data_IF_820056280833
#
_entry.id   IF_820056280833
#
_cell.length_a   1.000
_cell.length_b   1.000
_cell.length_c   1.000
_cell.angle_alpha   90.00
_cell.angle_beta   90.00
_cell.angle_gamma   90.00
#
_symmetry.space_group_name_H-M   'P 1'
#
loop_
_entity.id
_entity.type
_entity.pdbx_description
1 polymer ?
#
# COMPACT_ATOMS: atom_id res chain seq x y z
N UNK A 1 -29.17 20.56 1.32
CA UNK A 1 -28.51 19.78 1.68
C UNK A 1 -27.48 20.59 1.18
N UNK A 2 -25.98 20.10 2.13
CA UNK A 2 -24.95 20.52 2.22
C UNK A 2 -23.97 19.70 1.12
N UNK A 3 -23.78 20.34 0.13
CA UNK A 3 -22.76 19.65 -1.22
C UNK A 3 -21.53 19.09 -0.72
N UNK A 4 -22.03 17.74 -0.56
CA UNK A 4 -20.70 16.87 -0.34
C UNK A 4 -19.71 17.45 -1.06
N UNK A 5 -18.67 17.88 -0.55
CA UNK A 5 -17.42 18.31 -1.24
C UNK A 5 -16.63 16.70 -1.30
N UNK A 6 -15.81 16.01 -2.81
CA UNK A 6 -15.80 15.29 -3.08
C UNK A 6 -14.16 15.32 -2.71
N UNK A 7 -14.03 14.18 -1.59
CA UNK A 7 -12.67 14.06 -1.61
C UNK A 7 -11.82 13.53 -2.66
N UNK A 8 -12.18 12.74 -3.33
CA UNK A 8 -11.45 12.24 -4.65
C UNK A 8 -12.69 12.69 -5.46
N UNK A 9 -11.78 13.63 -6.42
CA UNK A 9 -12.01 14.31 -7.38
C UNK A 9 -11.15 14.28 -8.54
N UNK A 10 -11.20 12.99 -9.71
CA UNK A 10 -10.43 12.72 -10.72
C UNK A 10 -10.50 14.06 -11.39
N UNK A 11 -11.34 15.10 -12.07
CA UNK A 11 -11.46 16.10 -12.81
C UNK A 11 -10.52 16.78 -12.26
N UNK A 12 -10.39 17.41 -10.87
CA UNK A 12 -9.84 18.23 -10.41
C UNK A 12 -8.28 17.98 -10.57
N UNK A 13 -7.98 16.57 -10.19
CA UNK A 13 -6.88 16.13 -9.82
C UNK A 13 -6.10 15.72 -11.70
N UNK A 14 -6.77 15.36 -12.12
CA UNK A 14 -6.30 15.85 -14.32
C UNK A 14 -5.74 17.46 -14.32
N UNK A 15 -6.83 18.60 -14.18
CA UNK A 15 -6.64 19.73 -13.97
C UNK A 15 -4.94 20.40 -13.52
N UNK A 16 -5.08 19.66 -12.33
CA UNK A 16 -3.84 19.94 -11.77
C UNK A 16 -2.54 19.30 -11.97
N UNK A 17 -2.46 18.23 -12.48
CA UNK A 17 -1.19 17.17 -12.99
C UNK A 17 -0.82 18.20 -13.94
N UNK A 18 0.69 18.12 -13.89
CA UNK A 18 1.96 18.18 -14.63
C UNK A 18 1.58 17.93 -16.10
N UNK A 19 1.02 16.52 -16.31
CA UNK A 19 0.75 15.95 -17.46
C UNK A 19 0.01 16.40 -18.65
N UNK A 20 0.31 16.91 -19.50
CA UNK A 20 -0.42 17.60 -20.68
C UNK A 20 -1.37 16.76 -20.97
N UNK A 21 -1.14 15.45 -21.46
CA UNK A 21 -1.87 14.45 -21.95
C UNK A 21 -3.05 14.46 -20.54
N UNK A 22 -2.90 14.16 -19.77
CA UNK A 22 -4.03 14.10 -18.29
C UNK A 22 -4.87 15.61 -18.73
N UNK A 23 -4.80 16.65 -19.08
CA UNK A 23 -5.22 17.82 -19.05
C UNK A 23 -5.96 18.00 -20.43
N UNK A 24 -5.41 16.94 -21.45
CA UNK A 24 -5.91 17.34 -23.03
C UNK A 24 -7.44 16.00 -23.20
N UNK A 25 -7.15 15.54 -22.13
CA UNK A 25 -8.49 14.06 -22.07
C UNK A 25 -9.54 14.59 -22.66
N UNK A 26 -10.36 14.16 -23.45
CA UNK A 26 -11.70 15.16 -23.74
C UNK A 26 -12.91 14.32 -22.57
N UNK A 27 -13.81 15.22 -22.07
CA UNK A 27 -14.63 15.20 -21.30
C UNK A 27 -15.35 13.96 -21.22
N UNK A 28 -15.56 13.11 -22.27
CA UNK A 28 -16.07 12.03 -21.85
C UNK A 28 -15.17 10.80 -21.50
N UNK A 29 -13.99 10.80 -22.30
CA UNK A 29 -13.06 10.15 -21.19
C UNK A 29 -12.55 10.45 -19.96
N UNK A 30 -12.64 11.49 -19.28
CA UNK A 30 -12.77 11.95 -17.92
C UNK A 30 -13.80 11.12 -17.43
N UNK A 31 -15.28 11.61 -17.84
CA UNK A 31 -16.57 10.95 -17.42
C UNK A 31 -16.31 9.22 -17.32
N UNK A 32 -15.96 8.76 -18.51
CA UNK A 32 -15.60 7.20 -18.13
C UNK A 32 -14.48 6.59 -17.60
N UNK A 33 -13.77 7.12 -16.90
CA UNK A 33 -12.83 7.09 -15.74
C UNK A 33 -13.14 7.14 -14.34
N UNK A 34 -13.90 8.42 -13.92
CA UNK A 34 -14.92 8.50 -12.85
C UNK A 34 -15.81 7.71 -12.89
N UNK A 35 -16.46 7.08 -13.92
CA UNK A 35 -17.30 5.66 -14.03
C UNK A 35 -16.37 3.91 -13.51
N UNK A 36 -15.52 4.37 -14.23
CA UNK A 36 -14.17 2.64 -14.02
C UNK A 36 -13.87 2.95 -12.23
N UNK A 37 -13.88 3.88 -12.02
CA UNK A 37 -13.09 4.28 -10.62
C UNK A 37 -14.24 4.11 -9.54
N UNK A 38 -15.37 4.26 -10.00
CA UNK A 38 -16.54 3.98 -9.13
C UNK A 38 -16.42 5.63 -8.05
N UNK A 39 -15.92 6.61 -8.23
CA UNK A 39 -15.60 7.74 -7.72
C UNK A 39 -16.66 8.13 -6.46
N UNK A 40 -17.85 8.09 -7.39
CA UNK A 40 -18.89 8.38 -6.12
C UNK A 40 -19.11 7.59 -4.78
N UNK A 41 -19.04 6.35 -5.26
CA UNK A 41 -18.85 5.16 -4.16
C UNK A 41 -18.15 5.44 -3.29
N UNK A 42 -16.98 5.57 -3.41
CA UNK A 42 -15.47 5.77 -3.15
C UNK A 42 -15.84 7.13 -1.86
N UNK A 43 -16.38 8.33 -2.80
CA UNK A 43 -16.82 9.55 -1.74
C UNK A 43 -17.73 8.96 -0.94
N UNK A 44 -19.01 8.42 -1.53
CA UNK A 44 -19.91 7.95 0.02
C UNK A 44 -19.30 7.34 1.11
N UNK A 45 -18.19 6.25 0.93
CA UNK A 45 -17.84 5.44 1.47
C UNK A 45 -16.90 6.58 3.08
N UNK A 46 -16.26 7.45 2.21
CA UNK A 46 -15.15 8.44 2.94
C UNK A 46 -16.58 9.32 3.79
N UNK A 47 -17.31 9.76 2.71
CA UNK A 47 -18.75 10.69 3.75
C UNK A 47 -19.33 9.70 4.91
N UNK A 48 -19.58 8.82 5.08
CA UNK A 48 -20.17 7.76 5.88
C UNK A 48 -19.39 7.81 7.38
N UNK A 49 -18.00 7.94 7.21
CA UNK A 49 -17.42 7.71 8.28
C UNK A 49 -16.20 8.70 8.10
N UNK A 50 -16.53 10.31 8.15
CA UNK A 50 -16.14 11.36 8.01
C UNK A 50 -15.61 11.93 9.17
N UNK A 51 -16.48 11.20 10.57
CA UNK A 51 -16.16 11.57 11.75
C UNK A 51 -15.03 10.83 12.73
N UNK A 52 -14.24 9.66 11.85
CA UNK A 52 -13.20 9.17 12.10
C UNK A 52 -12.13 9.26 11.50
N UNK A 53 -10.76 8.76 11.93
CA UNK A 53 -9.35 9.12 11.24
C UNK A 53 -8.34 7.32 11.75
N UNK A 54 -7.47 7.67 11.33
CA UNK A 54 -6.45 6.43 11.17
C UNK A 54 -7.40 5.00 11.37
N UNK A 55 -6.87 4.30 11.79
CA UNK A 55 -7.02 3.20 12.22
C UNK A 55 -8.68 2.71 12.08
N UNK A 56 -9.87 3.01 13.45
CA UNK A 56 -10.96 3.71 13.48
C UNK A 56 -11.78 4.14 12.11
N UNK A 57 -11.25 4.93 11.30
CA UNK A 57 -11.54 4.74 9.56
C UNK A 57 -11.19 4.25 8.83
N UNK A 58 -10.40 3.03 9.26
CA UNK A 58 -9.66 1.99 7.77
C UNK A 58 -11.01 0.92 8.41
N UNK A 59 -11.02 0.68 9.55
CA UNK A 59 -11.78 -0.79 10.15
C UNK A 59 -13.50 -0.63 9.37
N UNK A 60 -13.90 1.19 9.70
CA UNK A 60 -15.21 1.34 9.05
C UNK A 60 -15.29 1.30 7.81
N UNK A 61 -14.31 1.15 6.80
CA UNK A 61 -14.62 1.19 5.37
C UNK A 61 -13.82 -0.67 5.38
N UNK A 62 -13.63 -0.88 6.10
CA UNK A 62 -13.15 -2.68 6.09
C UNK A 62 -15.01 -3.00 6.41
N UNK A 63 -15.59 -2.82 7.31
CA UNK A 63 -16.49 -3.25 7.59
C UNK A 63 -18.03 -2.88 6.56
N UNK A 64 -17.97 -1.70 6.35
CA UNK A 64 -19.06 -1.16 5.06
C UNK A 64 -18.72 -2.42 4.09
N UNK A 65 -17.54 -2.54 3.62
CA UNK A 65 -17.43 -3.46 2.03
C UNK A 65 -17.50 -4.69 2.65
N UNK A 66 -18.13 -5.08 4.12
CA UNK A 66 -17.94 -6.12 4.26
C UNK A 66 -16.68 -7.52 4.17
N UNK A 67 -15.59 -7.15 4.27
CA UNK A 67 -14.29 -7.46 3.97
C UNK A 67 -13.68 -8.29 5.45
N UNK A 68 -13.79 -9.56 5.35
CA UNK A 68 -13.28 -10.15 6.53
C UNK A 68 -11.60 -10.13 6.56
N UNK A 69 -10.85 -9.92 7.43
CA UNK A 69 -9.43 -9.28 7.81
C UNK A 69 -9.31 -11.17 8.55
N UNK A 70 -8.53 -11.89 8.00
CA UNK A 70 -7.69 -13.17 8.49
C UNK A 70 -6.37 -13.13 8.98
N UNK A 71 -6.14 -13.43 10.11
CA UNK A 71 -4.62 -13.14 10.65
C UNK A 71 -4.22 -14.91 10.67
N UNK A 72 -3.24 -15.15 10.09
CA UNK A 72 -2.65 -16.46 11.16
C UNK A 72 -0.85 -16.00 11.42
N UNK A 73 -0.16 -16.92 12.30
CA UNK A 73 1.22 -16.47 12.91
C UNK A 73 1.39 -15.39 13.74
N UNK A 74 -0.24 -14.67 14.27
CA UNK A 74 -0.28 -13.58 14.77
C UNK A 74 0.86 -14.29 16.37
N UNK A 75 0.94 -15.03 16.75
CA UNK A 75 1.90 -15.60 18.05
C UNK A 75 3.34 -15.79 17.52
N UNK A 76 3.89 -15.09 16.20
CA UNK A 76 5.00 -15.10 15.70
C UNK A 76 5.65 -13.40 15.67
N UNK A 77 4.75 -12.39 16.52
CA UNK A 77 4.99 -11.26 16.99
C UNK A 77 4.81 -11.50 18.08
N UNK A 78 6.73 -10.41 18.97
CA UNK A 78 6.83 -10.57 19.89
C UNK A 78 6.04 -9.10 20.66
N UNK A 79 5.68 -9.41 22.02
CA UNK A 79 4.79 -8.32 22.69
C UNK A 79 5.45 -6.88 22.60
N UNK A 80 6.29 -6.98 22.35
CA UNK A 80 7.27 -5.42 22.81
C UNK A 80 8.35 -5.57 22.01
N UNK A 81 8.38 -4.08 21.07
CA UNK A 81 9.48 -3.79 19.83
C UNK A 81 9.26 -3.27 19.25
N UNK A 82 10.63 -2.71 18.65
CA UNK A 82 10.39 -2.00 17.37
C UNK A 82 10.01 -2.38 15.79
N UNK A 83 9.57 -2.37 15.15
CA UNK A 83 9.09 -3.21 13.86
C UNK A 83 9.20 -2.98 12.79
N UNK A 84 9.43 -3.30 11.48
CA UNK A 84 9.81 -3.06 10.03
C UNK A 84 8.63 -4.19 9.83
N UNK A 85 7.49 -4.16 9.45
CA UNK A 85 6.45 -4.76 8.79
C UNK A 85 6.58 -4.84 7.60
N UNK A 86 7.21 -5.54 6.95
CA UNK A 86 7.24 -5.75 5.51
C UNK A 86 6.25 -6.72 4.71
N UNK A 87 5.39 -6.36 3.82
CA UNK A 87 4.34 -7.21 2.92
C UNK A 87 4.60 -7.24 1.70
N UNK A 88 4.01 -7.83 0.53
CA UNK A 88 3.29 -8.16 -0.49
C UNK A 88 2.66 -7.08 -0.64
N UNK A 89 2.18 -6.80 -2.15
CA UNK A 89 1.28 -5.59 -2.58
C UNK A 89 0.23 -6.65 -3.32
N UNK A 90 -0.55 -7.04 -3.03
CA UNK A 90 -0.99 -8.19 -4.16
C UNK A 90 -2.11 -6.97 -5.16
N UNK A 91 -3.15 -6.58 -4.40
CA UNK A 91 -4.29 -5.88 -5.18
C UNK A 91 -4.12 -4.45 -5.12
N UNK A 92 -3.38 -3.59 -4.02
CA UNK A 92 -3.73 -2.22 -3.65
C UNK A 92 -4.13 -1.62 -2.63
N UNK A 93 -5.27 -0.70 -2.69
CA UNK A 93 -5.55 -0.01 -1.03
C UNK A 93 -6.21 -0.78 -0.31
N UNK A 94 -7.09 -2.02 -0.66
CA UNK A 94 -7.37 -2.89 0.15
C UNK A 94 -6.40 -3.56 1.18
N UNK A 95 -5.46 -4.04 0.91
CA UNK A 95 -3.75 -4.75 1.68
C UNK A 95 -3.73 -3.88 2.63
N UNK A 96 -3.64 -2.57 2.17
CA UNK A 96 -2.99 -1.54 3.23
C UNK A 96 -4.18 -1.34 3.81
N UNK A 97 -5.17 -1.31 3.66
CA UNK A 97 -6.05 -1.36 5.18
C UNK A 97 -5.98 -2.48 5.62
N UNK A 98 -6.58 -3.96 5.30
CA UNK A 98 -6.31 -5.03 5.61
C UNK A 98 -4.53 -4.94 6.72
N UNK A 99 -3.78 -4.64 5.85
CA UNK A 99 -2.71 -4.81 6.92
C UNK A 99 -2.48 -3.48 8.02
N UNK A 100 -2.97 -2.57 8.09
CA UNK A 100 -3.39 -0.95 8.89
C UNK A 100 -3.87 -1.77 10.09
N UNK A 101 -5.32 -2.43 9.98
CA UNK A 101 -5.89 -2.93 10.87
C UNK A 101 -5.47 -4.24 11.53
N UNK A 102 -5.08 -5.11 10.55
CA UNK A 102 -4.29 -6.15 11.71
C UNK A 102 -3.03 -5.94 12.69
N UNK A 103 -2.26 -4.39 12.06
CA UNK A 103 -1.00 -4.44 12.94
C UNK A 103 -1.51 -3.55 14.44
N UNK A 104 -2.60 -2.56 14.15
CA UNK A 104 -3.22 -2.07 15.13
C UNK A 104 -4.00 -2.88 15.89
N UNK A 105 -4.32 -4.31 15.73
CA UNK A 105 -4.59 -4.90 16.62
C UNK A 105 -3.40 -5.76 18.05
N UNK A 106 -2.14 -5.17 17.22
CA UNK A 106 -1.10 -5.90 18.23
C UNK A 106 -0.35 -4.38 18.80
N UNK A 107 -0.52 -3.33 17.91
CA UNK A 107 0.53 -1.69 18.13
C UNK A 107 -0.75 -1.10 18.09
N UNK A 108 -0.80 -0.33 19.18
CA UNK A 108 -1.37 1.39 18.07
C UNK A 108 -1.32 2.04 18.04
N UNK A 109 0.07 1.93 17.57
CA UNK A 109 0.78 3.51 17.08
C UNK A 109 1.25 2.69 15.73
N UNK A 110 1.02 3.07 14.94
CA UNK A 110 1.51 2.59 13.35
C UNK A 110 1.31 3.31 12.32
N UNK A 111 2.73 3.61 11.27
CA UNK A 111 2.49 4.31 10.30
C UNK A 111 3.28 4.12 9.26
N UNK A 112 2.53 3.88 7.65
CA UNK A 112 2.94 3.67 6.52
C UNK A 112 3.71 5.01 6.20
N UNK A 113 5.26 4.82 5.37
CA UNK A 113 6.06 6.03 4.32
C UNK A 113 4.88 5.10 2.75
N UNK A 114 4.02 6.45 2.64
CA UNK A 114 2.80 5.99 1.11
C UNK A 114 3.62 6.89 0.10
N UNK A 115 2.57 6.67 -1.30
CA UNK A 115 2.32 7.77 -2.03
C UNK A 115 1.72 8.97 -1.69
N UNK A 116 2.25 9.90 -1.51
CA UNK A 116 1.77 11.55 -0.76
C UNK A 116 0.50 11.68 -1.56
N UNK A 117 0.03 11.04 -3.11
CA UNK A 117 -1.17 11.14 -3.27
C UNK A 117 -2.45 10.62 -2.44
N UNK A 118 -2.29 9.47 -1.33
CA UNK A 118 -3.40 9.44 -0.41
C UNK A 118 -3.29 10.12 0.50
N UNK A 119 -2.39 11.37 1.06
CA UNK A 119 -2.73 12.47 2.17
C UNK A 119 -4.07 13.50 1.71
N UNK A 120 -4.43 13.00 -0.13
CA UNK A 120 -5.77 13.49 -0.43
C UNK A 120 -6.77 12.91 0.89
N UNK A 121 -6.80 12.00 1.07
CA UNK A 121 -7.59 11.19 1.92
C UNK A 121 -7.07 12.06 3.50
N UNK A 122 -8.12 12.89 4.34
CA UNK A 122 -7.98 13.57 5.16
C UNK A 122 -7.92 12.36 6.44
N UNK A 123 -8.72 11.63 6.26
CA UNK A 123 -8.71 10.31 7.22
C UNK A 123 -7.76 9.72 7.20
N UNK A 124 -6.83 9.28 6.63
CA UNK A 124 -5.82 8.51 6.30
C UNK A 124 -4.50 9.40 6.64
N UNK A 125 -4.26 10.24 6.73
CA UNK A 125 -3.20 10.85 7.57
C UNK A 125 -2.79 11.03 8.54
N UNK A 126 -3.40 10.68 10.01
CA UNK A 126 -2.93 10.12 11.32
C UNK A 126 -1.92 8.66 11.07
N UNK A 127 -2.33 8.06 10.04
CA UNK A 127 -1.56 6.17 9.95
C UNK A 127 -0.92 6.69 8.61
N UNK A 128 -0.50 7.63 7.67
CA UNK A 128 0.25 7.97 6.61
C UNK A 128 1.42 8.91 6.65
N UNK A 129 2.56 8.80 5.95
CA UNK A 129 3.85 9.72 5.55
C UNK A 129 3.87 9.83 4.17
N UNK A 130 3.26 10.77 3.46
CA UNK A 130 3.25 10.78 2.38
C UNK A 130 5.06 10.93 1.90
N UNK A 131 5.16 10.46 1.03
CA UNK A 131 6.30 10.22 0.83
C UNK A 131 6.65 10.24 -1.01
N UNK A 132 7.62 10.86 -1.78
CA UNK A 132 7.38 10.80 -2.92
C UNK A 132 8.34 9.45 -3.73
N UNK A 133 7.25 8.39 -4.21
CA UNK A 133 8.05 7.46 -4.51
C UNK A 133 8.67 7.21 -5.94
N UNK A 134 8.55 8.50 -6.72
CA UNK A 134 8.71 9.12 -8.34
C UNK A 134 9.69 9.49 -8.62
N UNK A 135 10.13 10.54 -7.02
CA UNK A 135 10.77 11.49 -7.41
C UNK A 135 11.86 11.37 -6.32
N UNK A 136 13.08 12.42 -6.01
CA UNK A 136 13.70 12.32 -4.66
C UNK A 136 12.82 13.06 -3.98
N UNK A 137 12.13 12.78 -2.80
CA UNK A 137 11.99 13.33 -1.79
C UNK A 137 12.82 15.14 -0.72
N UNK A 138 12.06 15.79 -0.71
CA UNK A 138 12.53 17.48 -0.17
C UNK A 138 13.17 16.64 0.88
N UNK A 139 14.49 17.47 1.09
CA UNK A 139 14.92 17.83 3.02
C UNK A 139 14.25 17.41 4.01
N UNK A 140 12.83 17.99 4.27
CA UNK A 140 12.05 17.75 5.10
C UNK A 140 11.14 16.66 5.29
N UNK A 141 10.73 16.12 3.60
CA UNK A 141 10.18 14.73 3.87
C UNK A 141 11.33 13.39 4.06
N UNK A 142 12.53 13.76 3.96
CA UNK A 142 13.65 12.96 4.41
C UNK A 142 13.97 13.31 5.96
N UNK A 143 13.94 14.23 7.01
CA UNK A 143 14.33 14.58 8.43
C UNK A 143 13.16 13.53 9.09
N UNK A 144 11.35 14.05 8.27
CA UNK A 144 10.31 13.15 8.83
C UNK A 144 10.55 11.89 8.64
N UNK A 145 11.02 11.15 7.24
CA UNK A 145 11.21 9.84 7.65
C UNK A 145 12.19 9.49 8.40
N UNK A 146 13.67 10.03 8.80
CA UNK A 146 14.39 9.53 9.77
C UNK A 146 13.75 9.33 11.26
N UNK A 147 12.98 10.88 11.56
CA UNK A 147 12.44 10.86 12.77
C UNK A 147 11.44 9.78 13.02
N UNK A 148 10.66 8.96 11.73
CA UNK A 148 9.37 8.01 11.78
C UNK A 148 10.40 6.99 12.23
N UNK A 149 11.47 6.65 11.70
CA UNK A 149 12.40 5.61 11.71
C UNK A 149 13.40 4.77 12.96
N UNK A 150 13.25 6.93 13.65
CA UNK A 150 14.12 6.66 15.46
C UNK A 150 12.55 6.51 16.08
N UNK A 151 11.97 7.06 16.33
CA UNK A 151 10.56 7.02 16.85
C UNK A 151 10.01 5.41 17.34
N UNK A 152 9.32 5.14 18.90
CA UNK A 152 8.90 4.08 18.93
C UNK A 152 7.61 3.25 18.06
N UNK A 153 7.17 4.11 17.12
CA UNK A 153 5.85 3.95 16.52
C UNK A 153 6.74 2.61 15.12
N UNK A 154 5.01 1.68 14.88
CA UNK A 154 5.60 0.48 14.78
C UNK A 154 5.20 0.91 12.46
N UNK A 155 6.01 0.34 11.98
CA UNK A 155 6.29 1.01 10.28
C UNK A 155 5.66 -0.40 9.89
N UNK A 156 5.21 -0.12 8.49
CA UNK A 156 4.30 -0.60 7.92
C UNK A 156 4.61 -0.28 6.85
N UNK A 157 5.16 -0.79 5.80
CA UNK A 157 6.15 -0.77 4.24
C UNK A 157 5.24 -2.04 3.28
N UNK A 158 5.39 -1.47 1.91
CA UNK A 158 5.04 -2.22 0.47
C UNK A 158 6.49 -2.28 0.12
N UNK A 159 7.93 -2.82 0.14
CA UNK A 159 8.96 -2.29 -0.24
C UNK A 159 9.10 -2.64 -1.88
N UNK A 160 7.97 -2.97 -2.84
CA UNK A 160 7.96 -2.97 -4.03
C UNK A 160 7.52 -1.95 -4.86
N UNK A 161 6.98 -1.09 -3.99
CA UNK A 161 6.27 0.50 -3.78
C UNK A 161 5.39 0.36 -5.31
N UNK A 162 5.55 -0.61 -5.21
CA UNK A 162 4.06 -1.09 -6.48
C UNK A 162 3.31 -2.16 -6.63
N UNK A 163 2.14 -2.42 -6.74
CA UNK A 163 1.16 -3.43 -6.96
C UNK A 163 1.93 -4.66 -7.54
N UNK A 164 1.49 -5.62 -7.20
CA UNK A 164 1.90 -7.33 -8.02
C UNK A 164 1.40 -7.26 -9.41
N UNK A 165 2.74 -7.60 -10.12
CA UNK A 165 2.12 -7.59 -11.52
C UNK A 165 3.02 -9.13 -12.17
N UNK A 166 1.45 -9.74 -12.94
CA UNK A 166 2.04 -10.86 -13.56
C UNK A 166 3.14 -11.35 -14.76
N UNK A 167 3.79 -11.93 -14.60
CA UNK A 167 4.81 -12.30 -15.14
C UNK A 167 4.91 -14.01 -15.83
N UNK A 168 4.53 -14.05 -17.33
CA UNK A 168 5.13 -15.97 -17.33
C UNK A 168 4.19 -16.88 -16.65
N UNK A 169 3.04 -16.43 -16.23
CA UNK A 169 1.99 -16.78 -15.73
C UNK A 169 1.94 -16.65 -13.82
N UNK A 170 3.03 -16.80 -13.26
CA UNK A 170 3.14 -15.91 -11.88
C UNK A 170 2.76 -14.69 -11.65
N UNK A 171 2.46 -14.39 -10.49
CA UNK A 171 1.41 -13.08 -10.30
C UNK A 171 2.71 -13.39 -8.29
N UNK A 172 3.46 -12.09 -8.51
CA UNK A 172 4.41 -11.51 -7.54
C UNK A 172 4.55 -10.29 -8.04
N UNK A 173 5.11 -9.50 -6.57
CA UNK A 173 5.55 -8.23 -6.42
C UNK A 173 6.77 -7.59 -7.82
N UNK A 174 6.94 -7.14 -8.22
CA UNK A 174 8.44 -6.25 -9.16
C UNK A 174 9.34 -6.33 -7.42
N UNK A 175 10.64 -6.13 -8.17
CA UNK A 175 11.82 -6.10 -7.17
C UNK A 175 11.85 -5.27 -5.71
N UNK A 176 12.15 -6.19 -4.55
CA UNK A 176 11.88 -5.20 -3.47
C UNK A 176 12.93 -3.96 -3.38
N UNK A 177 12.67 -2.62 -2.52
CA UNK A 177 13.57 -2.08 -2.54
C UNK A 177 14.67 -1.74 -1.49
N UNK A 178 15.52 -1.95 -1.29
CA UNK A 178 16.77 -2.04 -0.35
C UNK A 178 16.59 -1.05 0.40
N UNK A 179 15.46 0.06 0.97
CA UNK A 179 16.01 1.09 2.04
C UNK A 179 15.40 0.54 2.76
N UNK A 180 14.59 -0.12 2.98
CA UNK A 180 13.98 -0.64 4.29
C UNK A 180 15.02 -1.44 5.06
N UNK A 181 15.80 -2.34 4.61
CA UNK A 181 16.99 -2.76 5.17
C UNK A 181 18.27 -2.27 5.98
N UNK A 182 17.74 -1.04 4.93
CA UNK A 182 19.16 -0.27 5.60
C UNK A 182 18.79 0.60 6.58
N UNK A 183 17.39 0.78 6.70
CA UNK A 183 16.86 1.37 7.86
C UNK A 183 16.58 0.82 8.75
N UNK A 184 16.33 -0.67 8.87
CA UNK A 184 16.20 -1.82 9.76
C UNK A 184 17.51 -1.80 10.77
N UNK A 185 19.17 -1.80 9.61
CA UNK A 185 19.99 -1.80 10.73
C UNK A 185 20.84 -0.62 11.12
N UNK A 186 20.14 0.37 10.12
CA UNK A 186 20.59 1.58 11.13
C UNK A 186 19.73 1.74 12.36
N UNK A 187 18.10 1.88 12.73
CA UNK A 187 17.88 2.32 13.51
C UNK A 187 17.49 1.18 14.48
N UNK A 188 17.69 -0.13 14.52
CA UNK A 188 17.88 -1.44 14.82
C UNK A 188 16.26 -1.69 15.26
N UNK A 189 16.02 -1.86 14.15
CA UNK A 189 14.39 -2.64 13.91
C UNK A 189 14.37 -4.06 13.28
N UNK A 190 13.74 -4.73 14.17
CA UNK A 190 13.22 -6.23 13.51
C UNK A 190 12.41 -6.73 12.53
N UNK A 191 12.36 -7.18 11.45
CA UNK A 191 11.81 -7.05 10.00
C UNK A 191 10.75 -8.21 10.42
N UNK A 192 9.14 -7.89 10.78
CA UNK A 192 8.46 -9.16 10.68
C UNK A 192 7.51 -9.25 9.06
N UNK A 193 8.16 -10.35 8.62
CA UNK A 193 7.62 -11.03 6.87
C UNK A 193 6.07 -11.10 7.20
N UNK A 194 5.46 -10.11 5.89
CA UNK A 194 4.41 -10.78 6.17
C UNK A 194 3.49 -10.45 4.66
N UNK A 195 3.08 -11.90 4.31
CA UNK A 195 2.12 -12.37 3.21
C UNK A 195 0.61 -12.18 3.08
N UNK A 196 0.21 -11.23 2.39
CA UNK A 196 -1.65 -11.01 1.94
C UNK A 196 -1.52 -11.60 0.81
N UNK A 197 -2.61 -12.44 1.32
CA UNK A 197 -3.66 -12.69 0.14
C UNK A 197 -4.00 -11.80 -0.89
N UNK A 198 -4.39 -12.52 -2.17
CA UNK A 198 -4.86 -11.68 -3.15
C UNK A 198 -4.52 -11.63 -4.81
N UNK A 199 -5.35 -11.22 -5.49
CA UNK A 199 -4.93 -10.67 -6.88
C UNK A 199 -5.80 -9.64 -7.72
N UNK A 200 -5.41 -8.69 -8.40
CA UNK A 200 -6.14 -8.06 -9.30
C UNK A 200 -6.76 -8.86 -10.68
N UNK A 201 -7.56 -8.37 -11.32
CA UNK A 201 -8.41 -8.68 -12.44
C UNK A 201 -7.08 -9.07 -13.64
N UNK A 202 -7.95 -10.09 -14.23
CA UNK A 202 -6.95 -10.51 -15.75
C UNK A 202 -6.91 -9.00 -16.15
N UNK A 203 -7.65 -8.18 -16.56
CA UNK A 203 -7.97 -7.09 -17.06
C UNK A 203 -6.55 -5.86 -16.77
N UNK A 204 -6.86 -5.77 -15.37
CA UNK A 204 -5.46 -5.22 -15.26
C UNK A 204 -4.25 -5.92 -15.69
N UNK A 205 -4.02 -7.05 -15.54
CA UNK A 205 -2.91 -7.38 -15.59
C UNK A 205 -2.77 -7.59 -17.19
N UNK A 206 -3.36 -7.79 -18.07
CA UNK A 206 -3.68 -7.67 -19.64
C UNK A 206 -3.15 -6.05 -19.77
N UNK A 207 -3.08 -4.88 -19.17
CA UNK A 207 -3.06 -3.84 -19.40
C UNK A 207 -2.04 -3.37 -19.21
N UNK A 208 -1.52 -3.82 -18.04
CA UNK A 208 -0.31 -4.05 -18.02
C UNK A 208 1.37 -4.33 -18.12
N UNK A 209 0.99 -5.43 -18.99
CA UNK A 209 1.68 -6.36 -19.82
C UNK A 209 1.68 -5.36 -21.72
N UNK A 210 0.77 -5.04 -21.49
CA UNK A 210 -0.07 -4.60 -23.40
C UNK A 210 1.02 -3.15 -22.99
N UNK A 211 0.53 -2.22 -21.79
CA UNK A 211 1.55 -1.11 -21.85
C UNK A 211 2.88 -1.64 -21.71
N UNK A 212 3.52 -2.09 -21.03
CA UNK A 212 5.11 -2.57 -20.90
C UNK A 212 5.89 -2.78 -22.43
N UNK A 213 4.75 -3.57 -23.56
CA UNK A 213 4.86 -4.42 -24.79
C UNK A 213 5.10 -3.27 -25.18
N UNK A 214 4.13 -1.87 -25.21
CA UNK A 214 4.19 -0.99 -25.89
C UNK A 214 5.58 0.32 -25.46
N UNK A 215 6.05 -0.23 -24.60
CA UNK A 215 7.11 0.84 -24.09
C UNK A 215 6.12 2.06 -23.54
N UNK A 216 5.20 2.01 -23.10
CA UNK A 216 4.42 3.49 -22.41
C UNK A 216 5.01 3.18 -20.93
N UNK A 217 5.35 4.40 -20.41
CA UNK A 217 6.54 4.89 -19.32
C UNK A 217 5.27 5.00 -18.20
N UNK A 218 3.97 5.45 -18.44
CA UNK A 218 3.22 5.57 -17.47
C UNK A 218 2.42 4.66 -17.20
N UNK A 219 2.18 4.43 -15.98
CA UNK A 219 1.18 3.05 -15.04
C UNK A 219 -0.15 3.29 -15.63
N UNK A 220 -1.10 3.29 -16.48
CA UNK A 220 -2.13 3.57 -17.02
C UNK A 220 -3.11 2.19 -16.23
N UNK A 221 -2.43 1.48 -15.72
CA UNK A 221 -3.62 0.39 -15.40
C UNK A 221 -3.43 0.59 -13.85
N UNK A 222 -2.66 1.75 -13.05
CA UNK A 222 -3.34 2.01 -12.20
C UNK A 222 -4.06 2.49 -11.60
N UNK A 223 -4.76 3.18 -12.83
CA UNK A 223 -5.92 3.79 -12.69
C UNK A 223 -7.37 2.73 -12.72
N UNK A 224 -6.82 1.64 -12.73
CA UNK A 224 -8.41 0.47 -12.24
C UNK A 224 -7.69 0.52 -10.50
N UNK A 225 -7.03 0.44 -10.26
CA UNK A 225 -6.57 -0.01 -8.74
C UNK A 225 -7.87 0.20 -7.52
N UNK A 226 -8.89 1.83 -7.75
CA UNK A 226 -9.86 1.88 -7.04
C UNK A 226 -10.88 0.97 -7.33
N UNK A 227 -11.25 0.36 -8.56
CA UNK A 227 -12.12 -0.88 -9.44
C UNK A 227 -11.58 -1.88 -8.76
N UNK A 228 -10.31 -1.96 -8.59
CA UNK A 228 -9.55 -3.58 -8.31
C UNK A 228 -10.39 -3.76 -6.61
N UNK A 229 -10.18 -2.83 -5.81
CA UNK A 229 -10.24 -2.31 -4.47
C UNK A 229 -11.51 -2.90 -3.91
N UNK A 230 -12.38 -1.94 -5.10
CA UNK A 230 -13.95 -2.11 -5.01
C UNK A 230 -14.57 -3.87 -5.05
N UNK A 231 -14.29 -4.38 -5.98
CA UNK A 231 -14.14 -5.84 -5.87
C UNK A 231 -14.03 -6.57 -4.94
N UNK A 232 -13.15 -6.34 -3.69
CA UNK A 232 -12.97 -6.99 -2.62
C UNK A 232 -13.91 -6.88 -1.28
N UNK A 233 -15.04 -6.43 -2.30
CA UNK A 233 -16.34 -6.20 -1.06
C UNK A 233 -16.67 -7.24 -0.98
N UNK A 234 -17.50 -8.06 0.10
CA UNK A 234 -18.14 -9.15 -0.05
C UNK A 234 -17.12 -10.21 0.36
N UNK A 235 -15.51 -10.21 0.18
CA UNK A 235 -14.62 -10.89 0.41
C UNK A 235 -13.56 -11.06 1.88
N UNK A 236 -12.51 -12.08 1.58
CA UNK A 236 -11.79 -12.01 3.05
C UNK A 236 -10.37 -12.05 2.56
N UNK A 237 -9.48 -11.21 3.20
CA UNK A 237 -7.95 -11.11 2.98
C UNK A 237 -7.08 -11.90 4.18
N UNK A 238 -6.98 -12.42 3.36
CA UNK A 238 -5.88 -13.68 4.61
C UNK A 238 -4.58 -12.75 4.82
N UNK A 239 -4.06 -12.29 6.28
CA UNK A 239 -2.42 -11.93 6.12
C UNK A 239 -1.89 -13.34 7.21
N UNK A 240 -0.59 -13.69 6.48
CA UNK A 240 0.35 -14.92 7.40
C UNK A 240 1.15 -14.23 7.50
N UNK A 241 1.55 -13.69 9.07
CA UNK A 241 3.20 -13.46 9.73
C UNK A 241 3.77 -14.79 9.93
N UNK A 242 4.89 -13.91 9.50
CA UNK A 242 6.35 -14.98 9.57
C UNK A 242 7.05 -14.81 10.58
N UNK A 243 8.05 -15.03 10.93
CA UNK A 243 8.64 -14.94 12.56
C UNK A 243 10.00 -13.20 12.21
N UNK A 244 10.05 -13.20 13.49
CA UNK A 244 10.89 -11.68 13.22
C UNK A 244 12.13 -12.23 12.51
N UNK A 245 12.64 -11.40 11.44
CA UNK A 245 13.87 -11.44 10.94
C UNK A 245 15.01 -10.28 11.87
N UNK A 246 15.75 -10.87 12.66
CA UNK A 246 16.31 -9.81 13.56
C UNK A 246 17.73 -8.85 12.31
N UNK A 247 17.51 -7.54 13.22
CA UNK A 247 18.49 -6.46 12.13
C UNK A 247 20.16 -7.43 12.48
N UNK A 248 20.15 -8.01 13.34
CA UNK A 248 21.67 -7.87 13.41
C UNK A 248 21.99 -9.34 12.60
N UNK A 249 20.66 -10.17 12.15
CA UNK A 249 20.93 -10.72 11.15
C UNK A 249 21.80 -10.75 9.44
N UNK A 250 21.46 -9.47 9.42
CA UNK A 250 21.25 -8.87 7.91
C UNK A 250 22.66 -8.05 8.17
N UNK A 251 23.60 -9.37 7.98
CA UNK A 251 25.04 -9.40 8.18
C UNK A 251 25.97 -8.79 6.01
N UNK A 252 26.94 -8.19 6.29
CA UNK A 252 27.58 -8.18 5.24
C UNK A 252 28.09 -9.36 4.51
N UNK A 253 27.28 -10.24 4.44
CA UNK A 253 27.38 -11.82 3.59
C UNK A 253 26.62 -11.40 2.42
N UNK A 254 25.80 -10.67 2.72
CA UNK A 254 24.79 -9.71 1.44
C UNK A 254 24.61 -8.52 1.43
N UNK A 255 24.57 -8.21 -0.17
CA UNK A 255 24.12 -6.58 -0.34
C UNK A 255 22.61 -6.39 0.87
N UNK A 256 22.65 -5.17 1.17
CA UNK A 256 21.06 -4.64 1.37
C UNK A 256 20.45 -5.03 0.23
N UNK A 257 20.16 -5.29 -1.05
CA UNK A 257 19.21 -5.56 -2.33
C UNK A 257 19.07 -7.05 -1.84
N UNK A 258 19.82 -7.65 -2.12
CA UNK A 258 20.19 -9.28 -1.78
C UNK A 258 19.53 -9.25 -0.68
N UNK A 259 19.46 -9.15 0.49
CA UNK A 259 19.07 -9.01 1.61
C UNK A 259 17.23 -9.21 1.59
N UNK A 260 16.83 -7.75 0.69
CA UNK A 260 15.37 -7.39 0.58
C UNK A 260 15.00 -8.64 -0.42
N UNK A 261 15.65 -8.93 -1.42
CA UNK A 261 14.98 -10.25 -2.18
C UNK A 261 14.88 -11.52 -0.84
N UNK A 262 16.34 -11.77 -0.17
CA UNK A 262 15.96 -12.95 0.69
C UNK A 262 14.69 -12.63 1.36
N UNK A 263 14.32 -11.14 2.26
CA UNK A 263 13.22 -11.14 3.23
C UNK A 263 11.86 -11.02 2.24
N UNK A 264 12.19 -10.77 0.86
CA UNK A 264 10.78 -11.10 -0.33
C UNK A 264 10.28 -12.34 -0.48
N UNK A 265 11.48 -13.42 -0.92
CA UNK A 265 11.27 -14.94 -0.87
C UNK A 265 10.38 -15.28 0.22
N UNK A 266 11.21 -14.77 1.79
CA UNK A 266 10.15 -15.42 2.81
C UNK A 266 8.95 -14.89 3.02
N UNK A 267 8.59 -13.60 2.44
CA UNK A 267 7.17 -13.53 2.66
C UNK A 267 6.43 -14.15 1.80
N UNK A 268 6.97 -15.07 0.41
CA UNK A 268 6.44 -15.47 -0.40
C UNK A 268 6.40 -16.79 -0.09
N UNK A 269 6.85 -17.36 0.65
CA UNK A 269 7.18 -18.88 1.31
C UNK A 269 6.17 -18.64 2.37
N UNK A 270 5.90 -18.15 3.03
CA UNK A 270 4.31 -17.99 4.02
C UNK A 270 3.30 -18.29 3.10
N UNK A 271 3.41 -18.54 2.28
CA UNK A 271 1.60 -19.17 1.39
C UNK A 271 1.82 -20.87 1.41
N UNK A 272 2.58 -21.31 2.05
CA UNK A 272 2.79 -22.54 1.92
C UNK A 272 2.88 -23.38 3.27
N UNK A 273 2.32 -22.52 4.19
CA UNK A 273 2.39 -23.39 5.23
C UNK A 273 0.72 -23.37 5.87
#
# INVERSE_FOLDING_TARGET
MEEIENVIDIEKAFRKSNSGFLKSLPRFAVTLIIKLIRQDEMNATIHRSRDKTGVPFINDVLEDWNVRVIIHGRENVPASGRFIFAGNHPVGGIDALAFFSTIFSLFPDIKSPTNELLNQIPNLRPVMLGINVFRKNTREIAARLEELFESDTQIMIFPSGEVSRKHKGVISDPVWQKTFITKAIQHKRDIIPVHISGRNSGIFYFIANLRKFLGIKMYVETVLLPREMMKQRNSSVTLTIGKPIHYQSLTNEKTHHEWAQAVKRTVYDLTGS
#
